data_IF_190642549891
#
_entry.id   IF_190642549891
#
_cell.length_a   1.000
_cell.length_b   1.000
_cell.length_c   1.000
_cell.angle_alpha   90.00
_cell.angle_beta   90.00
_cell.angle_gamma   90.00
#
_symmetry.space_group_name_H-M   'P 1'
#
loop_
_entity.id
_entity.type
_entity.pdbx_description
1 polymer ?
#
# COMPACT_ATOMS: atom_id res chain seq x y z
N UNK A 1 -15.73 -9.40 -2.29
CA UNK A 1 -16.32 -7.93 -2.63
C UNK A 1 -14.61 -6.76 -3.17
N UNK A 2 -15.15 -6.31 -3.76
CA UNK A 2 -14.26 -5.56 -4.76
C UNK A 2 -13.83 -4.54 -4.09
N UNK A 3 -12.49 -4.21 -3.06
CA UNK A 3 -11.92 -2.93 -3.23
C UNK A 3 -11.00 -1.96 -3.72
N UNK A 4 -10.58 -2.47 -4.89
CA UNK A 4 -9.66 -2.10 -5.85
C UNK A 4 -8.22 -2.26 -5.88
N UNK A 5 -7.86 -3.37 -4.32
CA UNK A 5 -5.85 -3.17 -4.42
C UNK A 5 -5.62 -3.57 -6.32
N UNK A 6 -5.77 -4.52 -6.69
CA UNK A 6 -5.24 -4.17 -8.30
C UNK A 6 -5.25 -3.02 -8.96
N UNK A 7 -6.52 -2.88 -9.26
CA UNK A 7 -6.57 -1.30 -9.56
C UNK A 7 -5.90 -0.38 -9.26
N UNK A 8 -5.68 -0.41 -8.11
CA UNK A 8 -4.68 0.74 -7.44
C UNK A 8 -3.52 0.81 -8.03
N UNK A 9 -2.89 -0.89 -7.88
CA UNK A 9 -1.58 -1.58 -8.00
C UNK A 9 -1.57 -1.39 -10.08
N UNK A 10 -2.57 -1.45 -10.37
CA UNK A 10 -2.34 -1.45 -12.00
C UNK A 10 -2.38 0.31 -12.18
N UNK A 11 -3.07 1.07 -11.63
CA UNK A 11 -2.85 2.60 -12.01
C UNK A 11 -1.65 3.14 -11.48
N UNK A 12 -0.89 2.64 -10.35
CA UNK A 12 0.21 3.00 -10.25
C UNK A 12 1.28 2.56 -11.21
N UNK A 13 1.62 0.90 -11.08
CA UNK A 13 2.59 0.81 -12.42
C UNK A 13 2.20 1.40 -13.86
N UNK A 14 1.40 0.96 -14.06
CA UNK A 14 0.94 1.12 -15.57
C UNK A 14 0.23 2.96 -16.23
N UNK A 15 -0.41 3.35 -15.33
CA UNK A 15 -1.24 4.41 -15.13
C UNK A 15 -2.76 3.90 -15.96
N UNK A 16 -3.24 2.71 -15.25
CA UNK A 16 -4.46 2.09 -16.41
C UNK A 16 -5.06 1.93 -15.34
N UNK A 17 -6.39 2.04 -16.12
CA UNK A 17 -7.42 1.39 -15.08
C UNK A 17 -8.82 0.61 -16.20
N UNK A 18 -9.08 -0.67 -15.54
CA UNK A 18 -9.94 -1.69 -16.02
C UNK A 18 -11.23 -1.69 -14.68
N UNK A 19 -12.14 -1.35 -15.45
CA UNK A 19 -13.39 -1.27 -15.05
C UNK A 19 -13.70 -2.70 -14.61
N UNK A 20 -13.76 -3.86 -15.49
CA UNK A 20 -13.92 -4.94 -14.94
C UNK A 20 -12.52 -6.14 -15.13
N UNK A 21 -11.38 -5.12 -13.52
CA UNK A 21 -10.66 -6.05 -13.55
C UNK A 21 -11.09 -7.42 -12.80
N UNK A 22 -10.29 -8.28 -13.24
CA UNK A 22 -10.80 -9.95 -12.73
C UNK A 22 -9.66 -10.04 -11.49
N UNK A 23 -10.81 -11.02 -10.88
CA UNK A 23 -10.28 -11.02 -9.34
C UNK A 23 -8.56 -11.77 -9.48
N UNK A 24 -7.75 -11.25 -8.50
CA UNK A 24 -6.57 -11.78 -8.32
C UNK A 24 -6.54 -13.13 -7.79
N UNK A 25 -6.02 -14.18 -8.20
CA UNK A 25 -5.75 -15.89 -8.04
C UNK A 25 -4.20 -15.72 -7.52
N UNK A 26 -4.25 -16.13 -5.98
CA UNK A 26 -2.89 -16.26 -5.43
C UNK A 26 -2.56 -14.69 -4.49
N UNK A 27 -1.31 -14.39 -5.57
CA UNK A 27 -0.89 -13.10 -5.52
C UNK A 27 -0.04 -12.82 -7.18
N UNK A 28 0.04 -11.54 -7.20
CA UNK A 28 0.54 -11.54 -8.54
C UNK A 28 1.68 -9.88 -8.36
N UNK A 29 3.05 -10.50 -8.65
CA UNK A 29 4.21 -9.47 -8.67
C UNK A 29 4.12 -8.60 -9.90
N UNK A 30 4.78 -6.84 -9.61
CA UNK A 30 4.88 -6.31 -10.00
C UNK A 30 5.70 -5.06 -9.40
N UNK A 31 6.77 -4.58 -10.41
CA UNK A 31 7.74 -3.34 -9.70
C UNK A 31 7.73 -2.03 -10.55
N UNK A 32 7.94 -1.32 -9.77
CA UNK A 32 7.52 -0.05 -10.59
C UNK A 32 8.87 1.40 -9.31
N UNK A 33 8.96 1.71 -10.22
CA UNK A 33 10.51 2.73 -9.88
C UNK A 33 10.13 4.38 -9.81
N UNK A 34 10.08 5.07 -8.99
CA UNK A 34 10.22 6.56 -8.56
C UNK A 34 10.91 7.26 -8.20
N UNK A 35 11.52 8.06 -8.86
CA UNK A 35 12.45 9.49 -8.12
C UNK A 35 11.70 10.20 -6.97
N UNK A 36 12.34 9.95 -6.02
CA UNK A 36 12.11 10.57 -4.92
C UNK A 36 13.34 11.85 -4.47
N UNK A 37 13.37 13.22 -4.58
CA UNK A 37 14.75 13.78 -4.45
C UNK A 37 15.64 13.10 -5.40
N UNK A 38 17.09 12.87 -4.61
CA UNK A 38 17.89 12.33 -5.49
C UNK A 38 18.04 11.00 -5.29
N UNK A 39 17.18 10.50 -5.08
CA UNK A 39 16.88 8.51 -4.77
C UNK A 39 15.55 7.84 -5.69
N UNK A 40 15.88 7.10 -6.83
CA UNK A 40 15.50 6.33 -6.86
C UNK A 40 14.98 5.45 -6.21
N UNK A 41 13.81 5.14 -5.77
CA UNK A 41 12.90 4.32 -5.44
C UNK A 41 11.78 2.81 -6.16
N UNK A 42 12.77 1.56 -5.59
CA UNK A 42 12.10 0.58 -6.69
C UNK A 42 10.97 -0.08 -5.99
N UNK A 43 9.70 0.18 -6.09
CA UNK A 43 9.28 -1.10 -5.18
C UNK A 43 8.84 -2.00 -5.66
N UNK A 44 8.60 -2.92 -5.25
CA UNK A 44 8.37 -4.60 -5.21
C UNK A 44 6.88 -4.92 -4.71
N UNK A 45 6.51 -4.83 -5.55
CA UNK A 45 4.79 -5.26 -4.86
C UNK A 45 3.89 -6.40 -5.37
N UNK A 46 3.44 -6.69 -4.23
CA UNK A 46 2.80 -7.89 -3.99
C UNK A 46 1.24 -7.77 -3.82
N UNK A 47 0.30 -8.00 -5.05
CA UNK A 47 -1.16 -7.77 -4.89
C UNK A 47 -1.40 -9.05 -4.74
N UNK A 48 -2.30 -9.21 -3.50
CA UNK A 48 -2.56 -10.31 -2.91
C UNK A 48 -4.40 -10.30 -3.70
N UNK A 49 -4.63 -12.14 -3.50
CA UNK A 49 -5.98 -11.86 -3.72
C UNK A 49 -6.36 -11.67 -2.24
N UNK A 50 -7.18 -11.01 -1.93
CA UNK A 50 -8.13 -10.17 -0.90
C UNK A 50 -9.58 -11.35 -0.38
N UNK A 51 -9.20 -12.76 -0.49
CA UNK A 51 -10.47 -13.81 -0.19
C UNK A 51 -9.76 -14.21 1.38
N UNK A 52 -10.99 -14.20 2.07
CA UNK A 52 -10.77 -14.68 2.95
C UNK A 52 -10.42 -16.08 3.62
N UNK A 53 -10.88 -16.90 1.79
CA UNK A 53 -10.44 -17.97 2.33
C UNK A 53 -8.81 -18.65 1.74
N UNK A 54 -8.05 -17.49 1.56
CA UNK A 54 -6.62 -17.90 1.95
C UNK A 54 -5.99 -17.03 3.35
N UNK A 55 -6.56 -16.41 3.88
CA UNK A 55 -6.49 -15.95 5.49
C UNK A 55 -5.10 -16.99 5.98
N UNK A 56 -5.33 -17.89 6.46
CA UNK A 56 -3.94 -18.78 6.69
C UNK A 56 -2.64 -18.40 5.64
N UNK A 57 -2.73 -17.99 4.39
CA UNK A 57 -1.80 -17.57 3.72
C UNK A 57 -1.15 -16.18 3.99
N UNK A 58 -1.81 -15.39 4.63
CA UNK A 58 -1.57 -14.10 5.43
C UNK A 58 -0.12 -13.95 5.88
N UNK A 59 0.48 -14.77 6.67
CA UNK A 59 1.92 -14.42 7.16
C UNK A 59 2.59 -14.76 6.42
N UNK A 60 2.52 -15.07 5.34
CA UNK A 60 3.83 -15.57 4.35
C UNK A 60 3.84 -14.51 3.22
N UNK A 61 2.36 -13.75 3.28
CA UNK A 61 2.43 -12.16 2.25
C UNK A 61 3.27 -11.21 2.66
N UNK A 62 3.30 -11.09 4.22
CA UNK A 62 3.77 -9.88 5.17
C UNK A 62 4.85 -9.74 5.68
N UNK A 63 6.05 -11.35 5.87
CA UNK A 63 6.96 -11.78 5.70
C UNK A 63 8.23 -10.76 5.31
N UNK A 64 8.98 -10.24 5.99
CA UNK A 64 9.83 -9.51 5.34
C UNK A 64 9.18 -7.97 4.59
N UNK A 65 8.08 -7.94 4.57
CA UNK A 65 7.97 -6.40 4.05
C UNK A 65 8.46 -5.29 4.73
N UNK A 66 8.60 -4.43 3.91
CA UNK A 66 8.85 -3.19 4.61
C UNK A 66 7.64 -2.23 4.69
N UNK A 67 6.52 -2.31 3.99
CA UNK A 67 5.34 -1.39 3.78
C UNK A 67 4.07 -2.39 3.20
N UNK A 68 3.55 -2.40 3.88
CA UNK A 68 1.70 -2.46 3.33
C UNK A 68 0.41 -1.78 3.43
N UNK A 69 -0.01 -1.80 2.21
CA UNK A 69 -1.18 -0.83 1.88
C UNK A 69 -2.22 -1.61 2.62
N UNK A 70 -3.29 -1.11 3.17
CA UNK A 70 -4.76 -1.50 3.74
C UNK A 70 -5.70 -0.93 3.42
N UNK A 71 -6.60 -1.32 2.17
CA UNK A 71 -7.56 -0.89 1.29
C UNK A 71 -8.62 -0.95 1.58
N UNK A 72 -9.57 -0.14 2.15
CA UNK A 72 -10.93 -0.02 2.01
C UNK A 72 -12.03 0.15 1.02
N UNK A 73 -13.35 0.09 0.75
CA UNK A 73 -14.07 0.88 -0.19
C UNK A 73 -15.22 2.13 0.61
N UNK A 74 -15.05 3.31 0.26
CA UNK A 74 -15.55 4.43 0.97
C UNK A 74 -16.76 3.89 0.85
N UNK A 75 -17.49 3.28 -0.11
CA UNK A 75 -18.90 3.02 -0.38
C UNK A 75 -19.68 2.10 0.53
N UNK A 76 -19.04 0.82 1.46
CA UNK A 76 -18.63 0.27 2.12
C UNK A 76 -18.31 -0.11 3.46
N UNK A 77 -19.19 0.05 4.44
CA UNK A 77 -18.85 0.19 6.18
C UNK A 77 -18.04 -1.37 5.89
N UNK A 78 -18.53 -2.43 5.60
CA UNK A 78 -17.90 -3.46 5.81
C UNK A 78 -16.61 -4.15 5.52
N UNK A 79 -16.47 -2.81 4.48
CA UNK A 79 -14.38 -3.20 4.14
C UNK A 79 -13.79 -2.43 4.81
N UNK A 80 -14.28 -1.07 5.50
CA UNK A 80 -13.78 -0.57 6.58
C UNK A 80 -13.42 -1.50 7.93
N UNK A 81 -14.39 -1.95 8.53
CA UNK A 81 -14.19 -2.76 9.26
C UNK A 81 -13.19 -4.12 9.26
N UNK A 82 -13.12 -4.66 7.92
CA UNK A 82 -12.36 -5.63 8.05
C UNK A 82 -10.68 -5.13 7.72
N UNK A 83 -10.60 -3.79 7.19
CA UNK A 83 -9.48 -3.07 6.46
C UNK A 83 -8.78 -2.99 8.47
N UNK A 84 -9.84 -2.56 9.03
CA UNK A 84 -9.64 -2.37 10.61
C UNK A 84 -8.79 -3.69 11.64
N UNK A 85 -9.15 -4.84 11.26
CA UNK A 85 -8.85 -6.06 11.48
C UNK A 85 -7.66 -6.93 10.58
N UNK A 86 -7.59 -6.13 9.58
CA UNK A 86 -6.57 -6.53 8.86
C UNK A 86 -4.92 -5.24 9.48
N UNK A 87 -5.07 -4.06 10.01
CA UNK A 87 -4.41 -3.25 10.77
C UNK A 87 -3.97 -3.99 11.82
N UNK A 88 -4.51 -4.23 12.77
CA UNK A 88 -3.97 -5.34 14.22
C UNK A 88 -3.55 -6.58 13.81
N UNK A 89 -3.90 -7.31 12.64
CA UNK A 89 -3.11 -8.34 12.32
C UNK A 89 -1.65 -8.00 11.72
N UNK A 90 -1.50 -6.81 10.74
CA UNK A 90 -0.07 -6.55 10.99
C UNK A 90 0.73 -6.09 11.77
N UNK A 91 0.13 -5.27 12.84
CA UNK A 91 0.40 -4.86 14.09
C UNK A 91 0.87 -5.77 15.40
N UNK A 92 0.07 -7.06 14.73
CA UNK A 92 0.77 -7.91 15.81
C UNK A 92 1.74 -9.16 15.55
N UNK A 93 1.49 -8.92 13.92
CA UNK A 93 2.59 -10.97 13.36
C UNK A 93 3.61 -9.63 12.62
N UNK A 94 3.48 -9.08 11.48
CA UNK A 94 4.25 -8.49 11.17
C UNK A 94 6.08 -7.70 11.78
N UNK A 95 6.57 -7.27 10.51
CA UNK A 95 8.00 -6.63 11.61
C UNK A 95 7.20 -5.20 12.56
N UNK A 96 8.24 -5.47 13.43
CA UNK A 96 7.89 -3.88 14.49
C UNK A 96 7.68 -2.92 13.58
N UNK A 97 8.51 -2.19 12.21
CA UNK A 97 9.02 -1.55 11.73
C UNK A 97 8.46 -0.98 10.58
N UNK A 98 7.47 -1.74 10.02
CA UNK A 98 6.50 -1.89 9.02
C UNK A 98 5.77 -0.86 8.77
N UNK A 99 5.97 -0.16 7.79
CA UNK A 99 5.11 1.25 7.14
C UNK A 99 3.83 0.88 7.27
N UNK A 100 2.74 1.24 7.93
CA UNK A 100 1.29 0.72 7.52
C UNK A 100 0.55 2.02 7.03
N UNK A 101 0.12 1.54 5.63
CA UNK A 101 -0.78 3.36 5.21
C UNK A 101 -2.29 2.57 4.92
N UNK A 102 -2.81 2.95 5.20
CA UNK A 102 -4.63 3.00 5.18
C UNK A 102 -4.90 3.92 3.33
N UNK A 103 -6.07 3.01 3.10
CA UNK A 103 -6.50 3.50 1.54
C UNK A 103 -7.81 4.09 1.48
N UNK A 104 -8.49 5.00 1.53
CA UNK A 104 -9.86 4.60 1.40
C UNK A 104 -10.13 4.95 -0.30
N UNK A 105 -10.35 3.75 -1.03
CA UNK A 105 -10.56 3.60 -2.29
C UNK A 105 -11.92 4.10 -2.95
N UNK A 106 -12.04 4.56 -4.19
CA UNK A 106 -13.18 4.84 -4.50
C UNK A 106 -13.70 6.03 -3.98
N UNK A 107 -13.02 6.90 -4.23
CA UNK A 107 -13.73 8.46 -3.29
C UNK A 107 -14.26 9.46 -4.78
N UNK A 108 -13.77 8.89 -6.07
CA UNK A 108 -14.82 9.17 -7.20
C UNK A 108 -16.15 8.52 -7.30
N UNK A 109 -16.70 8.12 -6.20
CA UNK A 109 -18.43 8.06 -5.86
C UNK A 109 -18.50 8.50 -4.26
N UNK A 110 -17.70 9.47 -4.49
CA UNK A 110 -18.13 10.30 -3.01
C UNK A 110 -19.72 10.13 -2.65
N UNK A 111 -20.56 10.52 -3.55
CA UNK A 111 -21.87 10.98 -3.39
C UNK A 111 -22.71 9.19 -3.02
N UNK A 112 -21.96 8.18 -2.55
CA UNK A 112 -21.81 6.85 -2.09
C UNK A 112 -21.34 6.47 -1.16
N UNK A 113 -20.94 7.54 0.03
CA UNK A 113 -20.62 7.51 0.81
C UNK A 113 -20.33 7.00 2.14
N UNK A 114 -20.42 5.82 2.41
CA UNK A 114 -20.66 4.90 3.86
C UNK A 114 -19.89 5.06 5.19
N UNK A 115 -18.32 5.70 4.83
CA UNK A 115 -17.32 5.78 5.91
C UNK A 115 -17.21 7.00 5.93
N UNK A 116 -17.28 8.01 6.64
CA UNK A 116 -16.73 9.37 7.05
C UNK A 116 -15.57 9.41 6.54
N UNK A 117 -14.69 10.29 5.95
CA UNK A 117 -13.24 11.03 5.94
C UNK A 117 -12.39 11.19 7.41
N UNK A 118 -13.59 11.92 8.27
CA UNK A 118 -13.14 11.93 9.46
C UNK A 118 -12.77 10.66 10.51
N UNK A 119 -13.72 9.82 10.11
CA UNK A 119 -13.41 8.40 10.89
C UNK A 119 -12.40 7.79 10.81
N UNK A 120 -12.07 7.68 9.31
CA UNK A 120 -10.76 6.55 8.60
C UNK A 120 -10.24 7.49 8.87
N UNK A 121 -9.43 9.12 9.28
CA UNK A 121 -8.64 9.77 9.54
C UNK A 121 -8.30 9.73 11.04
N UNK A 122 -9.18 9.61 12.35
CA UNK A 122 -9.22 9.61 13.67
C UNK A 122 -8.45 8.03 13.39
N UNK A 123 -9.04 7.40 13.14
CA UNK A 123 -8.50 5.62 13.54
C UNK A 123 -7.02 5.31 12.72
N UNK A 124 -6.82 5.84 11.41
CA UNK A 124 -5.58 5.86 10.87
C UNK A 124 -4.63 6.77 12.16
N UNK A 125 -4.83 8.13 12.55
CA UNK A 125 -4.50 8.46 13.40
C UNK A 125 -4.10 8.06 14.69
N UNK A 126 -4.83 7.13 15.80
CA UNK A 126 -4.69 6.26 16.21
C UNK A 126 -4.25 5.05 16.44
N UNK A 127 -4.37 4.49 15.22
CA UNK A 127 -3.22 3.62 15.08
C UNK A 127 -2.03 3.65 14.27
N UNK A 128 -1.30 5.00 14.63
CA UNK A 128 -0.12 5.09 13.60
C UNK A 128 0.04 5.03 12.36
N UNK A 129 -0.88 5.22 11.64
CA UNK A 129 -1.26 4.60 10.34
C UNK A 129 -0.86 6.37 9.35
N UNK A 130 -0.02 5.79 7.93
CA UNK A 130 -0.17 6.97 6.84
C UNK A 130 -2.11 6.63 6.33
N UNK A 131 -2.50 7.63 5.97
CA UNK A 131 -4.30 7.48 5.51
C UNK A 131 -4.23 8.68 4.60
N UNK A 132 -5.01 8.29 3.48
CA UNK A 132 -5.22 9.30 2.42
C UNK A 132 -6.66 8.42 1.43
N UNK A 133 -7.60 8.92 1.53
CA UNK A 133 -8.46 8.63 0.05
C UNK A 133 -7.85 8.63 -1.07
N UNK A 134 -8.37 7.60 -1.73
CA UNK A 134 -7.67 7.37 -3.00
C UNK A 134 -8.67 6.85 -4.24
N UNK A 135 -8.53 7.48 -5.41
CA UNK A 135 -9.46 6.58 -6.63
C UNK A 135 -8.22 6.10 -7.55
N UNK A 136 -8.36 4.76 -7.98
CA UNK A 136 -7.84 4.01 -8.92
C UNK A 136 -8.34 4.56 -10.39
N UNK A 137 -9.57 5.13 -10.06
CA UNK A 137 -10.60 5.57 -11.70
C UNK A 137 -9.70 6.89 -11.81
N UNK A 138 -9.71 7.58 -11.12
CA UNK A 138 -9.24 9.19 -11.37
C UNK A 138 -7.82 9.49 -11.21
N UNK A 139 -7.21 8.18 -10.53
CA UNK A 139 -5.87 8.32 -10.36
C UNK A 139 -5.59 9.49 -9.01
N UNK A 140 -6.34 9.81 -8.10
CA UNK A 140 -6.31 10.58 -6.97
C UNK A 140 -5.21 10.04 -6.43
N UNK A 141 -4.60 10.48 -5.58
CA UNK A 141 -3.63 10.39 -4.47
C UNK A 141 -2.69 8.80 -4.59
N UNK A 142 -3.32 8.12 -6.33
CA UNK A 142 -2.42 6.94 -6.24
C UNK A 142 -0.84 7.33 -6.34
N UNK A 143 -0.36 7.85 -6.74
CA UNK A 143 1.02 8.15 -6.38
C UNK A 143 1.27 8.66 -5.30
N UNK A 144 0.41 9.58 -5.01
CA UNK A 144 0.98 10.37 -3.21
C UNK A 144 0.87 9.30 -2.22
N UNK A 145 -0.04 8.22 -2.15
CA UNK A 145 0.32 7.15 -0.70
C UNK A 145 1.70 6.53 -1.19
N UNK A 146 1.83 6.08 -2.49
CA UNK A 146 3.44 5.35 -2.73
C UNK A 146 4.34 6.10 -2.14
N UNK A 147 4.64 7.62 -2.60
CA UNK A 147 5.59 8.67 -1.94
C UNK A 147 5.51 8.72 -1.03
N UNK A 148 4.28 8.80 -0.17
CA UNK A 148 3.94 8.66 1.06
C UNK A 148 4.85 8.02 1.86
N UNK A 149 4.69 6.44 1.30
CA UNK A 149 5.41 5.37 2.09
C UNK A 149 6.48 5.58 1.85
N UNK A 150 7.31 5.79 0.54
CA UNK A 150 9.16 6.20 0.52
C UNK A 150 9.66 6.94 0.89
N UNK A 151 8.79 8.24 1.42
CA UNK A 151 9.16 9.22 2.45
C UNK A 151 9.24 8.58 3.63
N UNK A 152 8.32 7.54 4.31
CA UNK A 152 8.66 7.12 5.81
C UNK A 152 9.63 6.34 5.54
N UNK A 153 10.16 5.19 5.16
CA UNK A 153 11.36 4.40 4.68
C UNK A 153 12.62 5.28 5.49
N UNK A 154 12.93 4.52 6.10
CA UNK A 154 15.08 4.85 6.89
C UNK A 154 15.60 5.31 5.29
N UNK A 155 16.09 6.68 5.21
CA UNK A 155 16.76 6.85 4.18
C UNK A 155 18.23 5.95 4.70
N UNK A 156 18.40 5.33 5.78
CA UNK A 156 19.48 5.00 6.11
C UNK A 156 20.66 3.81 5.04
N UNK A 157 21.79 4.44 4.42
CA UNK A 157 22.69 5.15 4.86
C UNK A 157 23.75 3.92 5.40
N UNK A 158 25.19 4.05 5.05
CA UNK A 158 26.11 3.46 4.34
C UNK A 158 26.73 2.15 5.15
N UNK A 159 26.00 0.79 5.33
CA UNK A 159 26.51 -0.19 6.14
C UNK A 159 27.93 -0.96 5.29
N UNK A 160 28.61 0.12 5.31
CA UNK A 160 29.69 -0.51 4.52
C UNK A 160 31.24 0.88 4.48
N UNK A 161 31.45 1.35 5.70
CA UNK A 161 32.68 2.15 5.27
C UNK A 161 34.32 1.78 4.65
N UNK A 162 34.00 0.87 3.96
CA UNK A 162 35.06 0.49 2.81
C UNK A 162 34.65 1.18 2.18
N UNK A 163 33.62 1.36 1.74
CA UNK A 163 33.02 2.31 0.00
C UNK A 163 33.04 3.34 -0.20
N UNK A 164 33.17 4.33 0.67
CA UNK A 164 33.13 6.31 0.61
C UNK A 164 33.59 6.45 -0.63
N UNK A 165 34.19 6.18 -1.36
CA UNK A 165 35.11 6.57 -2.13
C UNK A 165 35.08 5.81 -3.94
N UNK A 166 33.94 5.88 -4.36
CA UNK A 166 33.48 6.02 -5.50
C UNK A 166 32.25 5.72 -6.29
N UNK A 167 31.27 6.69 -6.15
CA UNK A 167 30.49 6.82 -7.23
C UNK A 167 29.28 8.35 -6.78
N UNK A 168 29.13 9.43 -7.34
CA UNK A 168 28.55 10.44 -7.44
C UNK A 168 27.15 9.74 -8.73
N UNK A 169 26.54 8.27 -8.03
CA UNK A 169 25.80 7.87 -8.67
C UNK A 169 24.19 8.16 -7.77
N UNK A 170 23.02 8.09 -8.79
CA UNK A 170 21.62 8.34 -8.23
C UNK A 170 21.27 7.07 -6.71
N UNK A 171 21.01 7.51 -5.29
CA UNK A 171 21.09 6.92 -4.39
C UNK A 171 19.70 5.62 -5.22
N UNK A 172 19.41 4.46 -4.84
CA UNK A 172 18.94 3.32 -4.80
C UNK A 172 18.62 2.83 -4.12
N UNK A 173 17.20 2.82 -3.64
CA UNK A 173 16.09 1.91 -2.78
C UNK A 173 15.45 1.14 -2.97
N UNK A 174 15.24 -0.31 -2.37
CA UNK A 174 14.39 -1.07 -2.64
C UNK A 174 13.06 -1.07 -1.36
N UNK A 175 12.04 -0.94 -2.49
CA UNK A 175 10.94 -1.09 -0.57
C UNK A 175 9.87 -2.18 -1.00
N UNK A 176 10.16 -3.44 -0.41
CA UNK A 176 9.19 -4.52 -0.39
C UNK A 176 7.76 -4.18 -0.18
N UNK A 177 6.53 -4.01 -0.88
CA UNK A 177 5.58 -3.20 -0.61
C UNK A 177 4.49 -4.42 -0.89
N UNK A 178 3.33 -4.59 0.65
CA UNK A 178 2.32 -5.79 0.17
C UNK A 178 0.73 -5.13 -0.05
N UNK A 179 -0.05 -5.16 -0.72
CA UNK A 179 -1.60 -4.97 -0.83
C UNK A 179 -1.81 -6.05 0.27
N UNK A 180 -2.50 -5.51 1.46
CA UNK A 180 -2.93 -6.45 2.30
C UNK A 180 -4.41 -6.13 2.86
N UNK A 181 -5.71 -5.87 1.94
CA UNK A 181 -6.79 -6.39 2.44
C UNK A 181 -7.64 -7.36 1.72
N UNK A 182 -8.48 -8.01 2.82
CA UNK A 182 -9.83 -8.95 2.12
C UNK A 182 -10.51 -8.13 1.94
#
# INVERSE_FOLDING_TARGET
MAVGKSSLVLRFVKGQFDEFQETTIGAAFLAQSVCLDDTTVKFEIWDTAGQERYHSLAPMYYRGAQAAIVVFDITKQETFDRAKAWVKELQRQASPNIVIALAGNKADLADKRMVEYEEAQAYAEDCGLLFMETSAKTAMNVNDIFLAIAKKMPKNDPQNPATAARNRGVKKVNIDLRFDAV
#
